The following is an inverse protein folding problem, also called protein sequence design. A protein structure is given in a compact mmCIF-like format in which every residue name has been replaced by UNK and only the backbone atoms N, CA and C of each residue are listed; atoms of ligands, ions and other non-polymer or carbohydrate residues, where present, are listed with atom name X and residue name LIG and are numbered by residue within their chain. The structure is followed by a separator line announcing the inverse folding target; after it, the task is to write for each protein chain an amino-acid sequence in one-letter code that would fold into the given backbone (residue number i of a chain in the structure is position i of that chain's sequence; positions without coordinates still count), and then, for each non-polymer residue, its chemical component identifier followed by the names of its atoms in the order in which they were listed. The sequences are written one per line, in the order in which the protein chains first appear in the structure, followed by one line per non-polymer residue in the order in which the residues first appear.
data_IF_163887516966
#
_entry.id   IF_163887516966
#
_cell.length_a   1.000
_cell.length_b   1.000
_cell.length_c   1.000
_cell.angle_alpha   90.00
_cell.angle_beta   90.00
_cell.angle_gamma   90.00
#
_symmetry.space_group_name_H-M   'P 1'
#
loop_
_entity.id
_entity.type
_entity.pdbx_description
1 polymer ?
#
# COMPACT_ATOMS: atom_id res chain seq x y z
N UNK A 1 -28.70 -47.13 23.94
CA UNK A 1 -28.23 -45.64 23.42
C UNK A 1 -28.59 -45.15 22.14
N UNK A 2 -29.70 -44.32 22.29
CA UNK A 2 -30.30 -43.42 21.08
C UNK A 2 -29.43 -43.10 20.26
N UNK A 3 -28.95 -43.00 19.19
CA UNK A 3 -28.37 -42.04 18.12
C UNK A 3 -29.06 -40.89 18.44
N UNK A 4 -28.99 -39.84 18.66
CA UNK A 4 -30.22 -38.56 17.62
C UNK A 4 -29.46 -37.88 17.00
N UNK A 5 -29.93 -38.24 15.10
CA UNK A 5 -29.14 -38.03 14.45
C UNK A 5 -29.55 -36.44 14.21
N UNK A 6 -28.72 -35.58 13.64
CA UNK A 6 -28.95 -34.52 13.26
C UNK A 6 -30.09 -34.08 12.16
N UNK A 7 -31.35 -32.71 12.90
CA UNK A 7 -32.57 -32.39 12.15
C UNK A 7 -32.16 -31.98 10.58
N UNK A 8 -32.55 -32.65 9.39
CA UNK A 8 -32.18 -31.93 7.77
C UNK A 8 -32.12 -30.13 8.47
N UNK A 9 -33.21 -29.58 9.11
CA UNK A 9 -32.98 -27.96 9.35
C UNK A 9 -32.18 -27.85 10.25
N UNK A 10 -31.14 -28.35 11.05
CA UNK A 10 -30.21 -28.02 11.70
C UNK A 10 -28.90 -28.03 10.76
N UNK A 11 -28.47 -29.27 9.67
CA UNK A 11 -27.71 -29.64 8.49
C UNK A 11 -27.98 -28.49 7.44
N UNK A 12 -29.25 -27.79 7.32
CA UNK A 12 -29.15 -26.89 6.47
C UNK A 12 -28.88 -25.57 6.95
N UNK A 13 -29.13 -25.42 8.38
CA UNK A 13 -28.65 -23.78 9.02
C UNK A 13 -27.55 -24.08 9.16
N UNK A 14 -26.95 -25.28 9.43
CA UNK A 14 -25.56 -25.16 9.73
C UNK A 14 -24.34 -24.78 8.25
N UNK A 15 -24.90 -25.35 7.11
CA UNK A 15 -24.26 -25.21 5.85
C UNK A 15 -24.75 -23.97 5.46
N UNK A 16 -25.69 -22.96 5.45
CA UNK A 16 -26.05 -21.60 5.12
C UNK A 16 -25.06 -20.66 5.97
N UNK A 17 -24.91 -21.12 7.31
CA UNK A 17 -23.50 -20.51 8.19
C UNK A 17 -22.64 -20.44 7.84
N UNK A 18 -21.90 -21.93 7.75
CA UNK A 18 -20.67 -22.16 7.43
C UNK A 18 -20.40 -21.62 5.75
N UNK A 19 -21.34 -21.33 4.49
CA UNK A 19 -20.73 -20.93 3.74
C UNK A 19 -21.27 -19.32 3.88
N UNK A 20 -21.48 -19.01 4.23
CA UNK A 20 -22.28 -17.47 4.73
C UNK A 20 -20.84 -16.69 5.22
N UNK A 21 -20.20 -17.71 6.38
CA UNK A 21 -19.32 -17.15 7.19
C UNK A 21 -18.08 -17.27 5.64
N UNK A 22 -17.61 -18.39 5.02
CA UNK A 22 -16.63 -18.83 4.31
C UNK A 22 -16.45 -17.71 3.13
N UNK A 23 -18.19 -16.98 2.73
CA UNK A 23 -18.02 -16.21 1.87
C UNK A 23 -17.27 -14.62 2.35
N UNK A 24 -17.88 -14.56 3.90
CA UNK A 24 -17.27 -13.45 4.07
C UNK A 24 -15.94 -13.24 4.66
N UNK A 25 -15.38 -14.26 5.16
CA UNK A 25 -13.90 -14.10 5.30
C UNK A 25 -12.91 -13.91 4.18
N UNK A 26 -13.71 -14.81 3.19
CA UNK A 26 -12.86 -14.76 1.53
C UNK A 26 -13.31 -13.37 0.98
N UNK A 27 -13.95 -12.50 1.20
CA UNK A 27 -14.18 -11.20 1.16
C UNK A 27 -13.01 -10.25 1.57
N UNK A 28 -13.51 -10.55 2.76
CA UNK A 28 -12.21 -9.70 3.73
C UNK A 28 -11.06 -10.42 3.80
N UNK A 29 -10.38 -10.95 3.66
CA UNK A 29 -9.17 -11.68 2.96
C UNK A 29 -8.56 -10.60 1.72
N UNK A 30 -9.35 -10.91 1.14
CA UNK A 30 -8.93 -9.80 -0.60
C UNK A 30 -9.24 -8.64 -0.13
N UNK A 31 -9.64 -7.90 0.63
CA UNK A 31 -9.74 -6.69 0.76
C UNK A 31 -8.57 -6.09 1.84
N UNK A 32 -8.24 -6.82 2.89
CA UNK A 32 -6.98 -6.92 4.08
C UNK A 32 -5.53 -6.84 2.94
N UNK A 33 -5.68 -7.54 1.80
CA UNK A 33 -4.54 -8.10 0.91
C UNK A 33 -3.94 -6.34 0.40
N UNK A 34 -5.63 -6.08 -0.80
CA UNK A 34 -5.23 -4.86 -1.42
C UNK A 34 -4.82 -4.01 0.15
N UNK A 35 -5.57 -3.91 1.18
CA UNK A 35 -4.62 -2.39 2.07
C UNK A 35 -3.40 -2.59 2.21
N UNK A 36 -2.98 -4.00 2.45
CA UNK A 36 -1.45 -4.14 2.81
C UNK A 36 -0.95 -3.84 1.63
N UNK A 37 -0.96 -4.49 0.45
CA UNK A 37 0.00 -4.31 -0.79
C UNK A 37 -0.06 -2.69 -1.10
N UNK A 38 -0.82 -1.79 -0.46
CA UNK A 38 -0.89 -0.39 -0.72
C UNK A 38 -0.28 0.08 0.37
N UNK A 39 -0.45 -0.44 1.40
CA UNK A 39 0.65 0.24 2.86
C UNK A 39 2.14 0.29 2.36
N UNK A 40 2.28 -1.61 1.97
CA UNK A 40 3.84 -1.80 2.33
C UNK A 40 4.24 -1.30 0.62
N UNK A 41 3.09 -0.11 -0.52
CA UNK A 41 3.97 0.67 -1.55
C UNK A 41 4.18 1.69 -1.06
N UNK A 42 3.53 2.30 -0.34
CA UNK A 42 3.50 3.63 0.72
C UNK A 42 4.72 3.67 1.49
N UNK A 43 4.70 2.59 2.49
CA UNK A 43 6.36 2.43 3.50
C UNK A 43 7.65 2.27 2.63
N UNK A 44 7.62 1.59 1.35
CA UNK A 44 8.52 1.50 0.67
C UNK A 44 9.37 2.77 -0.11
N UNK A 45 8.06 3.09 -0.35
CA UNK A 45 7.87 5.02 -1.31
C UNK A 45 8.56 6.04 -0.26
N UNK A 46 7.91 6.00 0.95
CA UNK A 46 8.46 6.66 2.28
C UNK A 46 10.22 6.82 2.34
N UNK A 47 10.55 5.15 2.55
CA UNK A 47 11.93 4.76 2.93
C UNK A 47 13.09 5.16 1.34
N UNK A 48 12.28 4.92 0.45
CA UNK A 48 12.89 5.40 -1.01
C UNK A 48 13.77 7.16 -0.78
N UNK A 49 12.04 7.49 -0.74
CA UNK A 49 12.34 9.18 -0.35
C UNK A 49 13.26 9.83 0.52
N UNK A 50 12.77 9.26 1.76
CA UNK A 50 14.00 9.33 3.02
C UNK A 50 15.62 9.64 2.94
N UNK A 51 15.87 8.13 2.45
CA UNK A 51 17.29 7.67 1.70
C UNK A 51 17.38 8.67 0.93
N UNK A 52 16.66 9.04 0.29
CA UNK A 52 17.23 10.25 -1.41
C UNK A 52 17.46 11.65 -0.71
N UNK A 53 16.64 11.99 0.30
CA UNK A 53 16.71 13.68 1.27
C UNK A 53 18.04 13.31 1.54
N UNK A 54 18.32 12.33 2.17
CA UNK A 54 19.94 12.28 3.27
C UNK A 54 20.84 12.00 2.08
N UNK A 55 21.06 11.53 1.15
CA UNK A 55 21.51 11.22 -0.12
C UNK A 55 21.74 13.04 -0.30
N UNK A 56 20.80 13.72 -0.72
CA UNK A 56 21.01 15.25 -1.40
C UNK A 56 21.81 16.37 -0.02
N UNK A 57 21.39 15.56 1.05
CA UNK A 57 21.41 16.72 2.31
C UNK A 57 23.40 16.56 2.61
N UNK A 58 23.75 15.35 2.21
CA UNK A 58 25.18 14.46 2.32
C UNK A 58 25.65 14.70 0.70
N UNK A 59 25.54 15.76 -0.09
CA UNK A 59 25.51 15.74 -1.53
C UNK A 59 26.20 14.70 -2.28
N UNK A 60 25.56 13.83 -1.93
CA UNK A 60 25.41 12.34 -2.75
C UNK A 60 25.16 12.44 -3.99
N UNK A 61 24.71 11.35 -5.37
CA UNK A 61 23.65 11.59 -6.06
C UNK A 61 22.53 10.80 -5.95
N UNK A 62 21.58 11.08 -6.16
CA UNK A 62 20.30 10.36 -6.10
C UNK A 62 20.43 8.78 -6.64
N UNK A 63 19.79 8.10 -5.48
CA UNK A 63 19.57 6.75 -5.85
C UNK A 63 18.19 6.54 -7.10
N UNK A 64 18.71 6.19 -8.06
CA UNK A 64 17.63 5.39 -9.06
C UNK A 64 16.45 4.53 -8.73
N UNK A 65 15.11 4.71 -8.35
CA UNK A 65 14.74 3.46 -8.09
C UNK A 65 14.43 2.73 -8.93
N UNK A 66 13.92 1.52 -8.63
CA UNK A 66 13.39 1.03 -9.75
C UNK A 66 11.56 0.95 -10.04
N UNK A 67 11.33 0.73 -11.82
CA UNK A 67 9.64 0.53 -11.78
C UNK A 67 8.94 -0.20 -10.58
N UNK A 68 7.74 0.52 -10.03
CA UNK A 68 7.00 1.06 -10.71
C UNK A 68 7.07 2.64 -9.79
N UNK A 69 8.74 3.08 -9.00
CA UNK A 69 8.49 3.68 -8.57
C UNK A 69 9.06 5.22 -9.32
N UNK A 70 9.20 6.34 -9.50
CA UNK A 70 9.53 7.58 -10.38
C UNK A 70 9.77 8.54 -9.16
N UNK A 71 11.04 8.67 -9.17
CA UNK A 71 11.78 10.16 -8.76
C UNK A 71 12.25 11.28 -9.23
N UNK A 72 11.44 12.50 -8.85
CA UNK A 72 11.78 13.90 -9.54
C UNK A 72 12.78 14.60 -9.20
N UNK A 73 13.25 15.26 -8.92
CA UNK A 73 13.80 16.56 -8.06
C UNK A 73 13.45 18.07 -8.92
N UNK A 74 13.09 18.62 -8.37
CA UNK A 74 12.79 20.02 -8.63
C UNK A 74 13.78 21.10 -7.72
N UNK A 75 14.01 22.18 -8.29
CA UNK A 75 14.44 22.92 -7.69
C UNK A 75 13.95 24.52 -7.07
N UNK A 76 14.13 24.74 -6.36
CA UNK A 76 13.33 26.17 -5.52
C UNK A 76 13.72 27.09 -5.72
N UNK A 77 13.45 28.18 -5.44
CA UNK A 77 14.41 29.56 -4.87
C UNK A 77 15.19 29.54 -3.71
N UNK A 78 14.48 28.67 -2.61
CA UNK A 78 14.99 28.73 -1.61
C UNK A 78 15.39 26.72 -0.78
N UNK A 79 15.69 26.29 -2.31
CA UNK A 79 16.00 24.62 -1.87
C UNK A 79 15.85 23.95 -2.89
N UNK A 80 15.46 22.64 -2.32
CA UNK A 80 15.28 21.35 -3.09
C UNK A 80 13.42 20.75 -2.82
N UNK A 81 12.95 20.43 -3.84
CA UNK A 81 11.76 19.35 -3.43
C UNK A 81 11.75 18.17 -3.73
N UNK A 82 11.86 16.96 -3.24
CA UNK A 82 11.88 15.40 -3.89
C UNK A 82 10.70 15.33 -4.20
N UNK A 83 10.03 14.37 -5.21
CA UNK A 83 9.11 14.22 -5.60
C UNK A 83 9.06 12.58 -5.84
N UNK A 84 8.10 12.02 -5.14
CA UNK A 84 8.46 10.23 -5.41
C UNK A 84 6.78 10.25 -5.91
N UNK A 85 6.28 9.62 -6.96
CA UNK A 85 5.57 8.79 -7.75
C UNK A 85 5.69 7.35 -7.86
N UNK A 86 4.23 6.66 -7.63
CA UNK A 86 4.27 5.09 -8.16
C UNK A 86 3.19 4.71 -8.50
N UNK A 87 3.33 3.64 -9.32
CA UNK A 87 1.88 2.60 -9.70
C UNK A 87 1.81 3.34 -11.02
N UNK A 88 0.34 2.56 -11.78
CA UNK A 88 0.06 2.97 -13.24
C UNK A 88 -0.98 3.87 -13.70
N UNK A 89 -1.63 4.56 -12.67
CA UNK A 89 -2.00 5.34 -12.77
C UNK A 89 -1.45 6.74 -13.03
N UNK A 90 -2.43 7.50 -13.81
CA UNK A 90 -1.67 9.01 -13.79
C UNK A 90 -2.08 10.16 -13.07
N UNK A 91 -0.61 10.81 -12.99
CA UNK A 91 -0.50 11.79 -11.55
C UNK A 91 -1.78 12.28 -10.91
N UNK A 92 -2.82 12.86 -11.71
CA UNK A 92 -4.42 13.31 -11.79
C UNK A 92 -4.75 12.79 -10.55
N UNK A 93 -4.81 12.04 -9.88
CA UNK A 93 -5.63 11.29 -8.79
C UNK A 93 -5.39 11.47 -7.29
N UNK A 94 -4.01 12.07 -7.02
CA UNK A 94 -3.37 12.36 -6.00
C UNK A 94 -2.86 11.59 -5.01
N UNK A 95 -3.53 9.99 -5.85
CA UNK A 95 -3.24 9.02 -4.97
C UNK A 95 -1.50 8.59 -5.58
N UNK A 96 -0.76 8.22 -5.12
CA UNK A 96 0.51 7.35 -5.03
C UNK A 96 1.80 8.24 -5.12
N UNK A 97 1.44 9.22 -4.62
CA UNK A 97 2.73 10.68 -4.94
C UNK A 97 3.16 10.86 -3.51
N UNK A 98 4.69 11.07 -3.09
CA UNK A 98 5.04 11.84 -2.13
C UNK A 98 6.14 12.96 -2.11
N UNK A 99 6.02 13.87 -1.45
CA UNK A 99 7.00 15.23 -1.38
C UNK A 99 7.65 15.26 -0.18
N UNK A 100 8.85 15.70 -0.48
CA UNK A 100 9.66 16.42 0.12
C UNK A 100 10.40 17.50 0.02
N UNK A 101 10.30 18.74 0.77
CA UNK A 101 11.00 20.02 0.92
C UNK A 101 12.66 19.67 1.72
N UNK A 102 13.85 20.17 0.68
CA UNK A 102 14.32 20.08 1.57
C UNK A 102 15.31 22.04 1.45
N UNK A 103 15.66 22.25 3.00
CA UNK A 103 15.83 23.90 2.74
C UNK A 103 17.53 22.86 2.63
N UNK A 104 18.31 23.86 1.55
CA UNK A 104 19.47 23.67 1.27
C UNK A 104 20.11 25.32 1.70
N UNK A 105 20.43 25.18 2.98
CA UNK A 105 21.64 26.63 3.38
C UNK A 105 23.09 26.27 2.78
#
# INVERSE_FOLDING_TARGET
MKIQGFSFLEVLVSLILVTSVSLALLQQQLQVSQFLQRALQRAFASTLLDNNSERVLARQPLAKPQNPYELTKTEISQGLILSLAWGFEPANSGCCQLQRSLITR
#
